data_IF_569826892941
#
_entry.id   IF_569826892941
#
_cell.length_a   1.000
_cell.length_b   1.000
_cell.length_c   1.000
_cell.angle_alpha   90.00
_cell.angle_beta   90.00
_cell.angle_gamma   90.00
#
_symmetry.space_group_name_H-M   'P 1'
#
loop_
_entity.id
_entity.type
_entity.pdbx_description
1 polymer ?
#
# COMPACT_ATOMS: atom_id res chain seq x y z
N UNK A 1 4.16 -15.13 15.45
CA UNK A 1 3.98 -15.72 16.78
C UNK A 1 2.18 -15.97 16.11
N UNK A 2 1.70 -17.39 16.28
CA UNK A 2 0.71 -17.91 15.57
C UNK A 2 -0.41 -16.56 16.59
N UNK A 3 -1.56 -15.93 15.79
CA UNK A 3 -2.75 -15.40 16.10
C UNK A 3 -3.56 -16.24 16.64
N UNK A 4 -2.92 -17.42 17.30
CA UNK A 4 -4.40 -18.59 17.90
C UNK A 4 -5.42 -17.68 18.47
N UNK A 5 -5.02 -17.07 18.91
CA UNK A 5 -6.21 -15.92 19.96
C UNK A 5 -7.10 -15.46 19.02
N UNK A 6 -6.66 -15.01 17.57
CA UNK A 6 -7.51 -14.31 16.98
C UNK A 6 -8.78 -15.89 16.14
N UNK A 7 -8.72 -17.46 16.48
CA UNK A 7 -9.35 -18.43 16.29
C UNK A 7 -10.38 -18.66 17.38
N UNK A 8 -10.16 -18.13 18.55
CA UNK A 8 -11.07 -18.48 19.84
C UNK A 8 -12.09 -17.82 19.85
N UNK A 9 -13.27 -18.54 19.15
CA UNK A 9 -14.46 -17.81 18.78
C UNK A 9 -15.54 -17.96 20.09
N UNK A 10 -14.57 -18.64 20.75
CA UNK A 10 -15.54 -18.81 22.36
C UNK A 10 -15.24 -18.25 23.11
N UNK A 11 -14.50 -17.44 23.49
CA UNK A 11 -13.98 -16.27 23.96
C UNK A 11 -14.99 -15.53 24.68
N UNK A 12 -15.13 -15.61 26.17
CA UNK A 12 -16.17 -14.63 26.43
C UNK A 12 -15.78 -13.66 27.64
N UNK A 13 -15.61 -12.40 27.12
CA UNK A 13 -15.24 -11.15 27.89
C UNK A 13 -14.72 -10.17 27.11
N UNK A 14 -13.99 -9.17 27.24
CA UNK A 14 -13.79 -8.06 26.36
C UNK A 14 -11.96 -8.34 26.82
N UNK A 15 -10.87 -8.24 25.95
CA UNK A 15 -9.30 -8.21 26.17
C UNK A 15 -9.31 -6.92 25.92
N UNK A 16 -8.92 -6.48 27.66
CA UNK A 16 -8.36 -5.15 27.77
C UNK A 16 -6.93 -4.70 27.41
N UNK A 17 -6.42 -5.77 27.46
CA UNK A 17 -4.81 -5.63 27.20
C UNK A 17 -4.59 -5.66 25.55
N UNK A 18 -5.12 -6.60 24.42
CA UNK A 18 -5.53 -6.11 23.25
C UNK A 18 -5.94 -5.35 23.07
N UNK A 19 -6.42 -4.44 23.48
CA UNK A 19 -7.43 -3.14 23.31
C UNK A 19 -6.10 -2.01 23.08
N UNK A 20 -5.59 -2.50 24.69
CA UNK A 20 -3.95 -1.25 25.02
C UNK A 20 -3.12 -1.52 23.84
N UNK A 21 -2.70 -2.38 23.34
CA UNK A 21 -1.79 -2.55 22.20
C UNK A 21 -1.90 -2.34 21.28
N UNK A 22 -3.55 -2.63 20.58
CA UNK A 22 -3.60 -2.24 19.62
C UNK A 22 -3.93 -0.43 19.31
N UNK A 23 -4.61 0.03 20.47
CA UNK A 23 -4.57 1.50 20.81
C UNK A 23 -3.18 2.15 20.70
N UNK A 24 -2.36 1.78 21.43
CA UNK A 24 -0.71 1.78 21.13
C UNK A 24 0.07 2.25 20.15
N UNK A 25 -0.54 0.76 19.14
CA UNK A 25 0.34 0.69 17.70
C UNK A 25 -0.64 1.99 16.74
N UNK A 26 -1.59 2.35 16.90
CA UNK A 26 -2.21 3.77 16.33
C UNK A 26 -1.76 4.71 16.48
N UNK A 27 -1.17 5.10 18.06
CA UNK A 27 -1.19 6.61 18.41
C UNK A 27 0.89 6.06 18.09
N UNK A 28 1.42 5.62 18.18
CA UNK A 28 2.62 5.25 17.39
C UNK A 28 3.01 5.68 15.88
N UNK A 29 2.33 4.55 15.26
CA UNK A 29 2.07 5.02 13.81
C UNK A 29 1.38 5.84 13.28
N UNK A 30 0.47 7.25 14.02
CA UNK A 30 0.02 8.33 13.39
C UNK A 30 1.10 9.19 14.20
N UNK A 31 1.99 8.98 15.08
CA UNK A 31 2.97 10.15 15.59
C UNK A 31 4.11 9.60 14.63
N UNK A 32 4.46 8.80 13.96
CA UNK A 32 5.62 8.70 13.54
C UNK A 32 5.19 9.45 11.78
N UNK A 33 3.96 9.25 11.17
CA UNK A 33 3.69 9.31 9.88
C UNK A 33 2.85 10.77 10.28
N UNK A 34 2.74 11.13 10.64
CA UNK A 34 2.35 12.47 11.14
C UNK A 34 2.78 14.03 9.96
N UNK A 35 4.07 13.78 10.00
CA UNK A 35 4.78 15.07 8.72
C UNK A 35 5.20 14.46 7.12
N UNK A 36 3.76 12.77 7.00
CA UNK A 36 4.17 12.33 5.90
C UNK A 36 3.07 13.08 5.16
N UNK A 37 3.60 14.21 4.25
CA UNK A 37 2.09 14.76 3.30
C UNK A 37 1.64 13.92 2.09
N UNK A 38 3.20 13.60 1.35
CA UNK A 38 3.06 13.19 0.06
C UNK A 38 3.42 11.69 0.41
N UNK A 39 2.68 10.60 0.57
CA UNK A 39 3.19 8.72 0.60
C UNK A 39 2.44 8.30 -0.52
N UNK A 40 3.13 7.24 -0.86
CA UNK A 40 3.28 6.41 -1.98
C UNK A 40 3.24 4.99 -1.73
N UNK A 41 2.21 4.30 -1.35
CA UNK A 41 2.22 2.83 -1.15
C UNK A 41 2.74 2.31 -1.79
N UNK A 42 3.66 0.82 -1.99
CA UNK A 42 4.15 0.13 -2.73
C UNK A 42 4.29 -1.12 -2.62
N UNK A 43 3.67 -2.05 -3.17
CA UNK A 43 3.67 -3.47 -2.70
C UNK A 43 3.91 -4.23 -3.73
N UNK A 44 4.68 -5.50 -3.73
CA UNK A 44 4.96 -6.65 -4.33
C UNK A 44 5.61 -7.91 -3.82
N UNK A 45 5.98 -8.16 -4.56
CA UNK A 45 6.89 -9.98 -3.77
C UNK A 45 7.92 -9.64 -3.03
N UNK A 46 7.94 -10.10 -1.46
CA UNK A 46 9.38 -10.28 -0.68
C UNK A 46 10.33 -11.02 -1.59
N UNK A 47 9.77 -12.35 -2.57
CA UNK A 47 10.58 -13.34 -3.06
C UNK A 47 11.48 -12.55 -4.37
N UNK A 48 11.15 -11.57 -4.88
CA UNK A 48 12.13 -11.36 -6.04
C UNK A 48 13.06 -11.01 -6.03
N UNK A 49 14.50 -11.69 -6.66
CA UNK A 49 15.60 -10.93 -6.54
C UNK A 49 15.83 -9.89 -7.04
N UNK A 50 17.30 -9.17 -6.52
CA UNK A 50 17.61 -8.44 -6.91
C UNK A 50 18.59 -7.58 -8.25
N UNK A 51 18.25 -8.89 -9.12
CA UNK A 51 18.88 -8.62 -10.31
C UNK A 51 17.81 -9.15 -11.56
N UNK A 52 16.65 -9.16 -10.96
CA UNK A 52 15.55 -9.31 -11.47
C UNK A 52 14.94 -8.17 -12.28
N UNK A 53 13.97 -8.34 -13.46
CA UNK A 53 13.48 -7.21 -14.44
C UNK A 53 13.06 -6.42 -13.27
N UNK A 54 11.79 -6.90 -12.80
CA UNK A 54 11.23 -6.42 -12.08
C UNK A 54 10.94 -5.44 -10.70
N UNK A 55 12.67 -6.26 -10.40
CA UNK A 55 13.01 -5.42 -8.79
C UNK A 55 13.47 -3.79 -9.91
N UNK A 56 14.31 -4.13 -10.76
CA UNK A 56 14.92 -2.98 -11.52
C UNK A 56 13.74 -1.73 -11.87
N UNK A 57 12.71 -2.00 -11.94
CA UNK A 57 11.92 -1.82 -12.65
C UNK A 57 11.03 -1.12 -11.25
N UNK A 58 11.01 -1.29 -10.07
CA UNK A 58 9.94 -1.14 -8.82
C UNK A 58 11.00 -0.46 -8.33
N UNK A 59 12.20 0.24 -8.51
CA UNK A 59 13.50 1.04 -7.86
C UNK A 59 13.62 2.10 -8.84
N UNK A 60 13.32 1.72 -9.99
CA UNK A 60 13.31 3.00 -11.05
C UNK A 60 12.16 3.98 -10.85
N UNK A 61 10.57 2.92 -10.50
CA UNK A 61 9.56 3.50 -10.55
C UNK A 61 9.05 4.43 -9.07
N UNK A 62 9.95 4.01 -8.08
CA UNK A 62 10.02 4.21 -6.53
C UNK A 62 10.93 5.79 -6.84
N UNK A 63 12.28 5.48 -7.76
CA UNK A 63 13.19 6.51 -7.76
C UNK A 63 12.15 7.53 -8.60
N UNK A 64 11.62 7.70 -9.86
CA UNK A 64 10.53 8.86 -10.18
C UNK A 64 9.76 9.31 -9.17
N UNK A 65 8.75 8.80 -8.32
CA UNK A 65 8.24 9.03 -7.30
C UNK A 65 8.86 10.05 -6.38
N UNK A 66 10.01 9.67 -5.76
CA UNK A 66 10.92 9.96 -4.60
C UNK A 66 11.20 11.33 -5.58
N UNK A 67 12.25 11.37 -6.99
CA UNK A 67 12.36 12.68 -7.01
C UNK A 67 11.29 13.92 -7.57
N UNK A 68 9.53 13.75 -7.68
CA UNK A 68 8.78 14.27 -7.62
C UNK A 68 8.36 14.72 -6.04
N UNK A 69 8.78 14.36 -5.56
CA UNK A 69 9.29 14.74 -3.71
C UNK A 69 8.23 13.91 -3.25
N UNK A 70 7.53 12.35 -3.49
CA UNK A 70 6.87 11.54 -2.57
C UNK A 70 8.11 10.53 -2.02
N UNK A 71 7.22 10.95 -0.38
CA UNK A 71 7.53 9.33 0.69
C UNK A 71 7.04 8.34 -0.23
N UNK A 72 7.92 6.94 0.18
CA UNK A 72 7.58 5.49 -0.79
C UNK A 72 7.43 4.66 0.69
N UNK A 73 6.48 4.05 1.06
CA UNK A 73 5.90 3.86 1.72
C UNK A 73 5.88 1.89 1.63
N UNK A 74 6.61 1.06 2.03
CA UNK A 74 6.14 0.23 2.01
C UNK A 74 6.01 -1.38 3.32
N UNK A 75 6.54 -2.74 3.09
CA UNK A 75 5.85 -3.47 4.15
C UNK A 75 7.96 -3.46 4.72
N UNK A 76 8.55 -3.16 4.27
CA UNK A 76 9.81 -2.65 4.59
C UNK A 76 10.83 -4.32 4.55
N UNK A 77 10.21 -5.38 3.87
CA UNK A 77 10.93 -6.43 3.74
C UNK A 77 11.68 -6.52 2.57
N UNK A 78 12.34 -7.93 1.82
CA UNK A 78 13.21 -8.08 1.04
C UNK A 78 12.24 -7.97 -0.47
N UNK A 79 12.77 -8.03 -1.51
CA UNK A 79 12.57 -8.33 -3.06
C UNK A 79 12.23 -6.97 -3.45
N UNK A 80 10.67 -6.70 -3.57
CA UNK A 80 10.29 -5.61 -4.36
C UNK A 80 10.04 -4.40 -3.09
N UNK A 81 9.87 -4.74 -2.06
CA UNK A 81 9.54 -3.62 -1.00
C UNK A 81 10.96 -2.91 -0.77
N UNK A 82 12.27 -3.83 -0.93
CA UNK A 82 14.02 -3.27 -0.98
C UNK A 82 14.01 -2.63 -1.78
N UNK A 83 13.33 -2.84 -3.23
CA UNK A 83 13.49 -2.40 -4.11
C UNK A 83 12.96 -0.79 -4.20
N UNK A 84 12.02 -0.68 -3.64
CA UNK A 84 10.74 0.68 -3.83
C UNK A 84 11.68 1.60 -2.60
N UNK A 85 11.98 0.86 -1.32
CA UNK A 85 12.60 1.52 -0.51
C UNK A 85 14.15 1.95 -0.83
N UNK A 86 14.75 1.31 -1.75
CA UNK A 86 16.07 1.76 -1.98
C UNK A 86 15.83 2.60 -3.54
N UNK A 87 14.70 2.32 -4.23
CA UNK A 87 14.68 3.74 -5.21
C UNK A 87 14.21 4.74 -4.88
N UNK A 88 13.72 5.10 -3.28
CA UNK A 88 13.66 6.21 -2.76
C UNK A 88 14.88 6.94 -2.53
N UNK A 89 15.04 5.98 -1.55
CA UNK A 89 16.54 6.75 -1.06
C UNK A 89 17.74 7.14 -1.88
N UNK A 90 17.84 6.66 -2.91
CA UNK A 90 18.76 7.29 -3.74
C UNK A 90 18.44 8.40 -4.74
N UNK A 91 17.18 8.98 -4.25
CA UNK A 91 17.02 10.35 -4.46
C UNK A 91 17.17 10.92 -2.80
N UNK A 92 16.97 10.72 -2.07
CA UNK A 92 17.08 11.68 -0.97
C UNK A 92 15.26 11.88 -0.48
N UNK A 93 14.59 10.85 -1.29
CA UNK A 93 13.12 10.73 -0.66
C UNK A 93 13.19 9.84 0.37
N UNK A 94 12.29 9.89 1.92
CA UNK A 94 11.66 9.96 2.71
C UNK A 94 11.45 8.26 2.12
N UNK A 95 11.92 7.47 3.05
CA UNK A 95 11.82 5.65 2.43
C UNK A 95 11.59 5.03 4.04
N UNK A 96 10.26 4.41 3.63
CA UNK A 96 9.04 4.03 5.19
C UNK A 96 9.15 2.44 5.24
N UNK A 97 8.95 2.00 6.38
CA UNK A 97 8.81 0.13 6.21
C UNK A 97 8.15 0.14 7.37
N UNK A 98 7.04 -0.40 6.98
CA UNK A 98 5.71 -0.73 7.42
C UNK A 98 6.08 -2.37 7.86
N UNK A 99 6.64 -2.87 8.92
CA UNK A 99 6.56 -4.01 8.93
C UNK A 99 5.96 -4.79 9.65
N UNK A 100 5.78 -6.09 9.59
CA UNK A 100 4.88 -6.81 10.23
C UNK A 100 5.86 -8.00 10.90
N UNK A 101 5.29 -8.44 12.83
CA UNK A 101 5.65 -9.84 13.27
C UNK A 101 5.30 -10.75 12.67
N UNK A 102 6.13 -11.24 11.74
CA UNK A 102 5.64 -12.69 10.96
C UNK A 102 6.82 -13.97 11.81
N UNK A 103 6.55 -14.80 11.29
CA UNK A 103 7.52 -15.82 12.33
C UNK A 103 8.96 -16.13 11.13
N UNK A 104 8.68 -15.64 10.03
CA UNK A 104 9.63 -15.27 9.18
C UNK A 104 9.76 -13.76 8.46
N UNK A 105 10.55 -13.65 7.83
CA UNK A 105 10.71 -12.27 7.37
C UNK A 105 10.69 -10.98 7.96
N UNK A 106 11.67 -11.16 9.42
CA UNK A 106 10.96 -9.68 10.46
C UNK A 106 12.33 -8.53 10.24
N UNK A 107 13.43 -8.71 9.29
CA UNK A 107 14.19 -7.95 9.21
C UNK A 107 13.79 -7.22 8.26
N UNK A 108 13.56 -5.26 8.98
CA UNK A 108 13.40 -4.08 7.71
C UNK A 108 14.74 -4.47 6.87
N UNK A 109 14.67 -3.95 5.81
CA UNK A 109 15.72 -3.92 4.67
C UNK A 109 16.88 -2.83 4.96
N UNK A 110 17.63 -3.07 4.46
CA UNK A 110 18.75 -1.81 4.60
C UNK A 110 18.76 -0.42 4.29
N UNK A 111 17.46 -0.05 3.48
CA UNK A 111 17.07 0.98 2.69
C UNK A 111 15.91 1.57 3.15
N UNK A 112 15.62 1.17 4.58
CA UNK A 112 13.96 2.38 5.29
C UNK A 112 14.84 3.18 6.66
N UNK A 113 14.75 4.08 6.06
CA UNK A 113 14.99 5.42 6.69
C UNK A 113 13.80 5.75 8.37
N UNK A 114 13.10 5.44 8.04
CA UNK A 114 11.88 5.27 9.16
C UNK A 114 10.60 4.18 9.45
N UNK A 115 11.50 3.08 10.18
CA UNK A 115 10.38 1.63 10.32
C UNK A 115 9.41 1.96 11.93
N UNK A 116 8.62 0.92 11.18
CA UNK A 116 7.69 0.72 12.54
C UNK A 116 7.36 -0.78 11.94
N UNK A 117 7.15 -1.22 13.65
CA UNK A 117 7.24 -2.52 13.24
C UNK A 117 5.48 -2.83 14.26
N UNK A 118 4.66 -3.74 13.29
CA UNK A 118 3.29 -3.85 13.93
C UNK A 118 3.01 -5.51 14.29
N UNK A 119 2.33 -5.74 15.08
CA UNK A 119 1.96 -6.99 15.73
C UNK A 119 0.22 -6.86 14.60
N UNK A 120 -0.72 -6.12 14.43
CA UNK A 120 -2.11 -6.27 14.34
C UNK A 120 -2.48 -5.47 12.81
N UNK A 121 -2.06 -6.53 11.41
CA UNK A 121 -2.41 -6.41 10.04
C UNK A 121 -4.03 -5.38 9.67
N UNK A 122 -4.78 -5.13 10.46
CA UNK A 122 -5.54 -4.02 10.59
C UNK A 122 -4.90 -2.61 10.55
N UNK A 123 -4.16 -2.85 11.51
CA UNK A 123 -3.47 -1.60 11.70
C UNK A 123 -2.48 -1.14 10.83
N UNK A 124 -1.90 -2.07 10.59
CA UNK A 124 -0.83 -1.27 9.71
C UNK A 124 -1.93 -1.01 7.84
N UNK A 125 -2.73 -1.55 7.64
CA UNK A 125 -3.22 -1.48 6.19
C UNK A 125 -3.96 -0.04 6.62
N UNK A 126 -4.52 0.06 7.59
CA UNK A 126 -5.01 1.18 8.05
C UNK A 126 -4.12 2.60 7.65
N UNK A 127 -2.91 2.44 7.73
CA UNK A 127 -1.33 3.30 7.83
C UNK A 127 -1.42 3.34 6.41
N UNK A 128 -1.29 2.43 5.80
CA UNK A 128 -0.59 2.08 4.23
C UNK A 128 -1.57 3.00 3.34
N UNK A 129 -3.09 2.96 3.75
CA UNK A 129 -3.87 3.98 3.14
C UNK A 129 -4.16 5.39 3.02
N UNK A 130 -4.07 5.66 4.82
CA UNK A 130 -4.31 6.60 5.29
C UNK A 130 -2.91 8.07 5.24
N UNK A 131 -1.83 7.51 4.39
CA UNK A 131 -0.47 8.51 4.73
C UNK A 131 0.08 8.28 2.96
N UNK A 132 -0.59 7.29 2.11
CA UNK A 132 -0.81 7.35 0.79
C UNK A 132 -1.48 8.17 -0.21
N UNK A 133 -1.51 8.71 -0.91
CA UNK A 133 -2.39 9.01 -2.25
C UNK A 133 -2.81 8.27 -3.30
N UNK A 134 -1.85 7.30 -3.32
CA UNK A 134 -1.76 6.37 -4.16
C UNK A 134 -1.50 4.96 -4.29
N UNK A 135 -2.02 3.57 -4.45
CA UNK A 135 -0.95 2.42 -4.84
C UNK A 135 -0.14 1.94 -5.89
N UNK A 136 1.15 1.72 -5.77
CA UNK A 136 1.46 1.07 -6.92
C UNK A 136 1.46 -0.46 -6.63
N UNK A 137 1.72 -1.51 -7.29
CA UNK A 137 1.51 -2.60 -7.03
C UNK A 137 2.09 -3.35 -8.41
N UNK A 138 3.08 -3.88 -7.73
CA UNK A 138 4.44 -4.79 -8.86
C UNK A 138 3.65 -6.07 -8.84
N UNK A 139 4.03 -7.32 -9.86
CA UNK A 139 3.15 -8.34 -9.25
C UNK A 139 4.18 -9.47 -7.68
N UNK A 140 3.14 -10.16 -6.96
CA UNK A 140 3.13 -10.67 -5.88
C UNK A 140 2.09 -11.83 -5.65
N UNK A 141 2.32 -12.14 -4.49
CA UNK A 141 1.51 -13.55 -3.85
C UNK A 141 0.72 -12.71 -2.99
N UNK A 142 0.08 -13.51 -2.17
CA UNK A 142 -1.35 -13.34 -1.41
C UNK A 142 -1.28 -11.56 -0.61
N UNK A 143 -0.09 -11.51 0.01
CA UNK A 143 0.03 -10.20 0.52
C UNK A 143 -0.50 -8.96 -0.06
N UNK A 144 0.31 -9.21 -1.49
CA UNK A 144 0.40 -8.02 -2.32
C UNK A 144 -1.70 -8.00 -2.96
N UNK A 145 -2.22 -9.28 -3.42
CA UNK A 145 -3.52 -9.55 -3.48
C UNK A 145 -4.63 -8.41 -2.38
N UNK A 146 -4.23 -9.16 -1.26
CA UNK A 146 -4.77 -8.93 -0.18
C UNK A 146 -4.59 -7.28 -0.28
N UNK A 147 -3.79 -6.27 -0.18
CA UNK A 147 -3.89 -4.99 -0.40
C UNK A 147 -4.18 -4.61 -1.40
N UNK A 148 -4.39 -4.88 -2.65
CA UNK A 148 -5.10 -4.45 -3.83
C UNK A 148 -6.24 -4.38 -3.74
N UNK A 149 -7.10 -5.60 -3.27
CA UNK A 149 -8.22 -6.00 -3.39
C UNK A 149 -9.49 -5.18 -1.94
N UNK A 150 -8.33 -4.83 -1.22
CA UNK A 150 -8.79 -3.80 -0.03
C UNK A 150 -8.83 -2.37 -0.94
N UNK A 151 -8.03 -2.23 -1.21
CA UNK A 151 -7.82 -0.64 -1.95
C UNK A 151 -9.15 -0.50 -3.07
N UNK A 152 -9.52 -2.08 -3.37
CA UNK A 152 -10.42 -1.82 -4.73
C UNK A 152 -11.80 -1.68 -3.96
N UNK A 153 -12.12 -2.94 -2.73
CA UNK A 153 -13.21 -2.44 -2.25
C UNK A 153 -13.41 -1.56 -1.74
N UNK A 154 -12.51 -0.34 -0.60
CA UNK A 154 -12.24 1.07 0.06
C UNK A 154 -12.98 2.28 -1.63
N UNK A 155 -12.29 1.98 -2.49
CA UNK A 155 -12.52 2.77 -3.43
C UNK A 155 -13.96 2.39 -4.60
N UNK A 156 -14.62 1.42 -4.34
CA UNK A 156 -15.94 0.51 -4.81
C UNK A 156 -17.12 1.82 -4.22
N UNK A 157 -16.79 1.66 -2.65
CA UNK A 157 -17.87 2.17 -1.72
C UNK A 157 -17.16 3.65 -1.41
N UNK A 158 -16.37 4.04 -2.38
CA UNK A 158 -16.43 5.75 -2.20
C UNK A 158 -15.88 6.01 -0.30
N UNK A 159 -15.14 5.12 0.19
CA UNK A 159 -14.63 4.81 1.16
C UNK A 159 -13.24 6.35 1.14
N UNK A 160 -12.00 5.73 0.09
CA UNK A 160 -11.49 6.55 -0.62
C UNK A 160 -12.00 7.08 -1.81
N UNK A 161 -11.51 8.38 -1.80
CA UNK A 161 -11.51 8.86 -3.50
C UNK A 161 -10.56 9.33 -3.79
N UNK A 162 -10.30 9.88 -5.32
CA UNK A 162 -9.27 10.11 -5.81
C UNK A 162 -7.97 9.37 -5.70
N UNK A 163 -8.01 7.69 -5.26
CA UNK A 163 -7.06 7.25 -4.54
C UNK A 163 -6.82 6.21 -6.19
N UNK A 164 -5.50 6.62 -7.20
CA UNK A 164 -5.43 5.38 -8.14
C UNK A 164 -4.94 4.46 -7.42
N UNK A 165 -5.22 3.08 -8.38
CA UNK A 165 -4.23 1.97 -8.07
C UNK A 165 -4.09 1.58 -9.33
N UNK A 166 -2.32 1.58 -9.47
CA UNK A 166 -1.47 1.35 -10.66
C UNK A 166 -0.98 0.07 -10.13
N UNK A 167 -1.16 -0.93 -11.01
CA UNK A 167 -0.59 -2.29 -11.60
C UNK A 167 0.37 -1.78 -12.74
N UNK A 168 1.87 -2.35 -12.01
CA UNK A 168 2.66 -2.39 -12.81
C UNK A 168 3.21 -3.77 -13.61
N UNK A 169 3.39 -3.66 -14.74
CA UNK A 169 3.87 -5.07 -15.59
C UNK A 169 2.96 -6.03 -16.12
N UNK A 170 2.10 -5.16 -16.78
CA UNK A 170 0.68 -6.04 -17.52
C UNK A 170 0.92 -7.24 -18.23
N UNK A 171 1.82 -7.73 -18.45
CA UNK A 171 2.15 -9.10 -18.54
C UNK A 171 1.60 -10.39 -17.63
N UNK A 172 1.97 -10.02 -16.07
CA UNK A 172 1.62 -10.77 -15.63
C UNK A 172 0.00 -10.91 -15.02
N UNK A 173 -0.58 -9.72 -15.22
CA UNK A 173 -1.88 -9.12 -14.46
C UNK A 173 -3.22 -9.49 -15.36
N UNK A 174 -3.17 -10.17 -16.72
CA UNK A 174 -3.97 -10.12 -17.91
C UNK A 174 -4.83 -11.07 -17.25
N UNK A 175 -4.27 -12.61 -16.55
CA UNK A 175 -5.59 -13.75 -16.26
C UNK A 175 -6.41 -12.92 -15.12
N UNK A 176 -5.40 -12.25 -14.43
CA UNK A 176 -6.72 -11.93 -12.86
C UNK A 176 -8.05 -10.94 -13.66
N UNK A 177 -6.69 -9.77 -14.75
CA UNK A 177 -8.22 -8.92 -15.00
C UNK A 177 -9.07 -9.14 -16.05
N UNK A 178 -8.37 -10.23 -16.92
CA UNK A 178 -9.85 -10.94 -17.45
C UNK A 178 -10.85 -11.57 -16.99
N UNK A 179 -10.45 -12.04 -15.38
CA UNK A 179 -11.41 -13.03 -14.93
C UNK A 179 -12.23 -11.71 -13.97
N UNK A 180 -11.63 -10.10 -13.29
CA UNK A 180 -12.31 -9.15 -13.46
C UNK A 180 -13.60 -8.90 -14.08
N UNK A 181 -12.56 -8.61 -15.17
CA UNK A 181 -13.54 -7.75 -16.66
C UNK A 181 -14.92 -8.85 -16.87
N UNK A 182 -14.21 -10.21 -16.75
CA UNK A 182 -14.91 -11.37 -17.45
C UNK A 182 -16.06 -11.55 -16.58
N UNK A 183 -15.59 -12.41 -15.44
CA UNK A 183 -16.57 -13.02 -14.83
C UNK A 183 -17.75 -12.62 -13.78
N UNK A 184 -16.69 -11.89 -12.83
CA UNK A 184 -17.20 -10.58 -12.11
C UNK A 184 -18.38 -10.19 -12.69
N UNK A 185 -18.01 -9.02 -13.39
CA UNK A 185 -18.95 -8.28 -14.04
C UNK A 185 -20.21 -9.31 -15.01
N UNK A 186 -19.71 -9.95 -15.45
CA UNK A 186 -21.03 -11.03 -16.42
C UNK A 186 -22.07 -11.57 -15.16
N UNK A 187 -21.43 -12.12 -14.18
CA UNK A 187 -22.20 -12.31 -12.64
C UNK A 187 -22.88 -11.43 -11.87
N UNK A 188 -22.49 -10.34 -11.91
CA UNK A 188 -23.11 -9.02 -11.33
C UNK A 188 -22.63 -9.15 -9.90
N UNK A 189 -21.39 -10.15 -9.79
CA UNK A 189 -20.70 -9.78 -8.42
C UNK A 189 -19.82 -8.14 -8.11
N UNK A 190 -19.74 -7.55 -9.14
CA UNK A 190 -19.18 -5.93 -9.13
C UNK A 190 -19.80 -5.23 -10.17
N UNK A 191 -19.34 -4.03 -10.06
CA UNK A 191 -20.31 -3.03 -11.24
C UNK A 191 -19.38 -2.88 -12.30
N UNK A 192 -20.08 -2.27 -13.50
CA UNK A 192 -19.45 -2.51 -14.83
C UNK A 192 -18.49 -1.34 -15.25
N UNK A 193 -18.29 -0.48 -14.09
CA UNK A 193 -17.02 0.24 -14.35
C UNK A 193 -16.58 0.35 -12.83
N UNK A 194 -16.30 -1.04 -12.10
CA UNK A 194 -15.44 -1.18 -11.26
C UNK A 194 -13.90 -1.91 -11.44
N UNK A 195 -14.04 -1.84 -13.04
CA UNK A 195 -12.75 -2.38 -13.58
C UNK A 195 -11.73 -1.47 -13.96
N UNK A 196 -12.60 -0.18 -14.18
CA UNK A 196 -12.03 1.09 -14.79
C UNK A 196 -11.09 1.88 -13.40
N UNK A 197 -11.47 1.62 -12.18
CA UNK A 197 -10.40 1.94 -10.68
C UNK A 197 -9.25 1.35 -10.76
N UNK A 198 -8.99 0.49 -12.09
CA UNK A 198 -7.69 -0.60 -12.21
C UNK A 198 -6.83 0.20 -13.33
N UNK A 199 -5.74 1.24 -13.23
CA UNK A 199 -4.69 1.61 -14.06
C UNK A 199 -3.26 0.31 -14.28
N UNK A 200 -3.21 0.45 -15.76
CA UNK A 200 -1.95 -0.72 -15.83
C UNK A 200 -1.35 -0.17 -16.73
N UNK A 201 0.08 -0.09 -16.28
CA UNK A 201 1.35 0.62 -17.25
C UNK A 201 3.06 0.18 -16.51
N UNK A 202 3.73 0.16 -17.54
CA UNK A 202 5.16 -0.48 -17.40
C UNK A 202 6.34 0.93 -17.33
N UNK A 203 5.53 1.78 -17.41
CA UNK A 203 6.53 3.14 -17.56
C UNK A 203 6.65 4.27 -16.15
N UNK A 204 7.20 3.77 -15.82
CA UNK A 204 7.92 4.55 -14.25
C UNK A 204 7.34 6.27 -14.29
N UNK A 205 7.83 6.67 -15.44
CA UNK A 205 7.12 8.29 -15.74
C UNK A 205 5.59 7.92 -15.50
N UNK A 206 4.87 7.16 -15.88
CA UNK A 206 3.65 7.32 -16.17
C UNK A 206 3.13 7.30 -15.19
N UNK A 207 3.32 6.15 -13.93
CA UNK A 207 2.80 5.95 -12.90
C UNK A 207 3.44 7.15 -11.78
N UNK A 208 4.18 8.07 -11.95
CA UNK A 208 4.55 9.20 -11.32
C UNK A 208 3.35 10.28 -12.33
N UNK A 209 3.29 10.12 -13.29
CA UNK A 209 2.23 11.17 -13.74
C UNK A 209 0.87 11.22 -13.14
N UNK A 210 0.79 9.71 -13.02
CA UNK A 210 -0.98 9.57 -12.79
C UNK A 210 -1.10 10.12 -10.99
N UNK A 211 0.07 9.47 -10.33
CA UNK A 211 0.22 9.98 -9.07
C UNK A 211 -0.06 11.62 -8.49
N UNK A 212 0.91 12.34 -9.22
CA UNK A 212 1.11 13.35 -9.28
C UNK A 212 -0.71 13.75 -9.50
N UNK A 213 -0.86 13.93 -10.83
CA UNK A 213 -2.50 14.80 -10.72
C UNK A 213 -3.62 13.82 -10.14
N UNK A 214 -3.40 12.50 -9.54
CA UNK A 214 -4.32 12.26 -8.21
C UNK A 214 -4.11 13.44 -7.16
N UNK A 215 -2.82 13.56 -6.09
CA UNK A 215 -2.26 14.51 -5.23
C UNK A 215 -2.67 15.83 -5.71
N UNK A 216 -2.95 16.30 -6.80
CA UNK A 216 -3.18 17.56 -6.76
C UNK A 216 -4.55 17.66 -6.86
N UNK A 217 -5.48 16.65 -7.30
CA UNK A 217 -6.84 16.65 -7.15
C UNK A 217 -7.69 16.56 -5.62
N UNK A 218 -6.56 15.73 -4.96
CA UNK A 218 -6.67 15.50 -3.63
C UNK A 218 -6.41 17.01 -2.83
N UNK A 219 -5.63 17.03 -3.24
CA UNK A 219 -5.23 18.89 -2.32
C UNK A 219 -6.19 19.85 -2.86
N UNK A 220 -6.62 19.91 -3.80
CA UNK A 220 -7.88 20.79 -4.36
C UNK A 220 -8.94 20.29 -3.68
N UNK A 221 -9.49 19.36 -2.92
CA UNK A 221 -10.34 18.69 -2.57
C UNK A 221 -10.60 18.54 -1.04
N UNK A 222 -9.37 18.86 -0.10
CA UNK A 222 -8.79 18.57 1.04
C UNK A 222 -8.03 19.07 1.70
N UNK A 223 -7.28 20.46 0.93
CA UNK A 223 -5.92 21.27 1.01
C UNK A 223 -6.33 22.82 2.08
N UNK A 224 -7.73 22.83 2.08
CA UNK A 224 -8.28 23.80 3.28
C UNK A 224 -8.66 23.23 4.39
N UNK A 225 -8.59 23.42 5.51
CA UNK A 225 -9.21 23.29 7.09
C UNK A 225 -10.00 22.17 6.98
N UNK A 226 -10.52 20.82 5.92
CA UNK A 226 -11.28 19.97 5.20
C UNK A 226 -11.36 18.71 5.87
N UNK A 227 -11.02 18.61 7.22
CA UNK A 227 -11.34 17.10 8.32
C UNK A 227 -12.22 17.76 9.23
N UNK A 228 -12.77 19.03 9.23
CA UNK A 228 -13.36 19.19 10.09
C UNK A 228 -15.07 18.87 9.78
N UNK A 229 -15.43 19.20 8.87
CA UNK A 229 -16.77 19.40 8.45
C UNK A 229 -17.79 18.11 8.07
N UNK A 230 -16.76 16.91 8.07
CA UNK A 230 -17.71 15.81 7.64
C UNK A 230 -17.75 14.59 9.09
N UNK A 231 -17.72 15.06 10.26
CA UNK A 231 -17.84 13.86 11.24
C UNK A 231 -18.97 14.44 12.16
#
# INVERSE_FOLDING_TARGET
MLDDELLCAGWKGVDPERLARIVSELERGFAALAGVERGVSIFGSARTPADHPTYVLARETAACLGRAGFAVITGGGPGIMEAANRGARDTGALSIGLNIDLPYEQRLNDYVDLGLNFRYFFVRKLLFVRYAQAFVIFPGGFGTLDEMFEALTLMQTGRIRHFPLILVGSGRWAALLDWIRGDLVTNGLIGALDPDLIQVTEDPREVCSIVEAACRRQQQRYGGNGIADEL
#
